data_IF_817996718839
#
_entry.id   IF_817996718839
#
_cell.length_a   1.000
_cell.length_b   1.000
_cell.length_c   1.000
_cell.angle_alpha   90.00
_cell.angle_beta   90.00
_cell.angle_gamma   90.00
#
_symmetry.space_group_name_H-M   'P 1'
#
loop_
_entity.id
_entity.type
_entity.pdbx_description
1 polymer ?
#
# COMPACT_ATOMS: atom_id res chain seq x y z
N UNK A 1 -11.40 78.53 -17.89
CA UNK A 1 -11.08 77.06 -18.56
C UNK A 1 -11.33 76.02 -17.58
N UNK A 2 -12.01 75.21 -17.36
CA UNK A 2 -12.31 74.03 -18.11
C UNK A 2 -12.23 72.65 -17.45
N UNK A 3 -12.98 72.04 -16.79
CA UNK A 3 -12.55 70.72 -16.96
C UNK A 3 -12.32 70.22 -15.60
N UNK A 4 -13.03 69.73 -14.76
CA UNK A 4 -13.73 67.98 -14.29
C UNK A 4 -12.77 66.89 -14.64
N UNK A 5 -13.29 65.97 -13.57
CA UNK A 5 -12.98 64.60 -13.55
C UNK A 5 -13.30 64.22 -11.76
N UNK A 6 -14.49 63.85 -11.32
CA UNK A 6 -15.05 62.91 -11.14
C UNK A 6 -14.77 61.88 -10.24
N UNK A 7 -15.46 62.27 -9.39
CA UNK A 7 -15.31 60.86 -8.06
C UNK A 7 -16.23 59.50 -7.84
N UNK A 8 -14.63 58.84 -8.31
CA UNK A 8 -15.14 57.56 -8.08
C UNK A 8 -14.94 56.68 -6.78
N UNK A 9 -17.04 56.65 -5.96
CA UNK A 9 -16.81 55.61 -5.31
C UNK A 9 -17.15 54.24 -5.43
N UNK A 10 -15.86 53.69 -4.87
CA UNK A 10 -15.11 52.21 -4.87
C UNK A 10 -16.21 51.70 -3.62
N UNK A 11 -17.11 51.03 -4.28
CA UNK A 11 -18.52 49.95 -3.97
C UNK A 11 -17.39 48.91 -3.25
N UNK A 12 -17.27 48.39 -2.20
CA UNK A 12 -16.85 47.35 -0.98
C UNK A 12 -17.56 45.71 -2.05
N UNK A 13 -17.70 45.07 -2.46
CA UNK A 13 -18.17 43.85 -2.25
C UNK A 13 -17.91 43.21 -1.27
N UNK A 14 -18.84 41.83 -0.96
CA UNK A 14 -18.73 41.29 0.72
C UNK A 14 -18.05 39.95 0.05
N UNK A 15 -17.54 39.85 1.34
CA UNK A 15 -16.38 38.58 1.00
C UNK A 15 -17.04 37.27 1.17
N UNK A 16 -16.91 36.75 -0.15
CA UNK A 16 -17.24 35.28 0.20
C UNK A 16 -16.90 34.48 0.80
N UNK A 17 -17.62 34.06 1.78
CA UNK A 17 -16.83 32.97 3.03
C UNK A 17 -16.99 31.59 1.43
N UNK A 18 -15.45 30.79 1.94
CA UNK A 18 -15.40 29.57 1.02
C UNK A 18 -16.15 28.95 2.05
N UNK A 19 -17.06 27.83 1.81
CA UNK A 19 -17.98 26.61 2.42
C UNK A 19 -16.95 25.72 2.90
N UNK A 20 -16.93 25.48 4.27
CA UNK A 20 -16.37 24.11 4.98
C UNK A 20 -15.75 23.18 4.20
N UNK A 21 -14.50 23.08 4.20
CA UNK A 21 -13.71 21.70 4.43
C UNK A 21 -14.83 20.46 4.49
N UNK A 22 -15.30 20.17 3.18
CA UNK A 22 -15.87 18.02 3.75
C UNK A 22 -14.46 17.38 3.94
N UNK A 23 -14.22 17.56 5.59
CA UNK A 23 -13.86 16.12 5.83
C UNK A 23 -14.62 14.67 5.58
N UNK A 24 -13.90 13.93 4.55
CA UNK A 24 -14.26 13.11 3.91
C UNK A 24 -14.52 12.02 4.75
N UNK A 25 -15.61 11.63 5.66
CA UNK A 25 -15.71 10.85 6.76
C UNK A 25 -16.11 9.33 5.79
N UNK A 26 -14.80 9.03 5.75
CA UNK A 26 -14.67 7.47 5.20
C UNK A 26 -15.07 6.75 6.38
N UNK A 27 -16.56 5.96 6.32
CA UNK A 27 -16.26 4.52 7.21
C UNK A 27 -15.21 4.02 7.38
N UNK A 28 -14.98 4.16 8.95
CA UNK A 28 -13.85 3.45 9.28
C UNK A 28 -14.54 2.02 9.22
N UNK A 29 -13.98 0.94 8.46
CA UNK A 29 -14.15 -0.05 8.01
C UNK A 29 -14.20 -1.15 9.10
N UNK A 30 -14.84 -1.87 9.92
CA UNK A 30 -14.87 -2.51 11.45
C UNK A 30 -14.02 -3.54 10.37
N UNK A 31 -13.62 -4.14 11.50
CA UNK A 31 -13.27 -5.48 11.41
C UNK A 31 -14.46 -6.36 11.81
N UNK A 32 -14.63 -7.66 11.38
CA UNK A 32 -15.42 -8.78 11.87
C UNK A 32 -14.89 -9.72 13.34
N UNK A 33 -15.31 -9.83 14.21
CA UNK A 33 -14.54 -10.59 15.69
C UNK A 33 -13.95 -11.44 15.09
N UNK A 34 -14.06 -12.67 13.68
CA UNK A 34 -13.00 -13.10 13.50
C UNK A 34 -12.19 -13.04 13.13
N UNK A 35 -11.89 -11.80 12.14
CA UNK A 35 -10.52 -11.22 11.48
C UNK A 35 -9.88 -9.95 13.16
N UNK A 36 -10.80 -9.66 13.65
CA UNK A 36 -9.74 -8.97 15.14
C UNK A 36 -9.42 -10.17 15.63
N UNK A 37 -9.67 -11.57 15.98
CA UNK A 37 -9.13 -12.40 16.67
C UNK A 37 -8.15 -13.20 16.32
N UNK A 38 -8.06 -13.35 14.73
CA UNK A 38 -7.43 -14.12 13.53
C UNK A 38 -5.80 -12.90 13.65
N UNK A 39 -6.42 -11.82 13.31
CA UNK A 39 -5.14 -10.91 14.11
C UNK A 39 -4.55 -10.50 15.05
N UNK A 40 -4.91 -10.62 16.03
CA UNK A 40 -4.45 -10.73 17.66
C UNK A 40 -3.33 -12.01 17.97
N UNK A 41 -3.82 -13.09 17.20
CA UNK A 41 -3.19 -14.43 17.07
C UNK A 41 -1.81 -13.85 16.28
N UNK A 42 -2.04 -13.87 14.98
CA UNK A 42 -0.80 -12.95 14.20
C UNK A 42 0.04 -12.44 14.69
N UNK A 43 -0.18 -11.11 15.44
CA UNK A 43 0.32 -10.52 16.43
C UNK A 43 1.25 -10.74 17.35
N UNK A 44 0.66 -11.61 18.03
CA UNK A 44 1.40 -12.31 19.13
C UNK A 44 2.21 -13.48 18.73
N UNK A 45 1.96 -14.03 17.67
CA UNK A 45 3.04 -15.13 17.12
C UNK A 45 4.17 -14.35 16.46
N UNK A 46 3.96 -12.97 15.87
CA UNK A 46 4.78 -12.20 14.88
C UNK A 46 6.09 -11.80 16.46
N UNK A 47 5.17 -10.93 17.70
CA UNK A 47 6.48 -10.70 18.62
C UNK A 47 6.75 -11.42 18.88
N UNK A 48 6.64 -13.12 18.93
CA UNK A 48 7.62 -13.75 20.09
C UNK A 48 8.56 -14.59 18.66
N UNK A 49 7.85 -15.07 17.30
CA UNK A 49 8.57 -15.40 16.27
C UNK A 49 8.88 -14.69 15.06
N UNK A 50 9.33 -13.42 15.14
CA UNK A 50 9.15 -12.72 14.00
C UNK A 50 10.23 -13.24 12.69
N UNK A 51 9.37 -12.99 11.40
CA UNK A 51 10.58 -13.47 10.22
C UNK A 51 11.69 -12.99 10.13
N UNK A 52 12.62 -13.82 9.37
CA UNK A 52 14.25 -12.99 9.40
C UNK A 52 13.93 -12.18 7.95
N UNK A 53 15.01 -11.05 8.34
CA UNK A 53 15.30 -10.15 7.80
C UNK A 53 13.79 -8.83 8.28
N UNK A 54 12.91 -9.53 8.81
CA UNK A 54 11.29 -8.11 9.40
C UNK A 54 11.70 -7.97 10.72
N UNK A 55 11.25 -6.23 10.72
CA UNK A 55 10.91 -5.91 11.77
C UNK A 55 9.51 -5.03 11.96
N UNK A 56 8.75 -5.47 13.31
CA UNK A 56 7.69 -4.97 12.78
C UNK A 56 7.74 -3.51 13.86
N UNK A 57 7.28 -2.69 13.20
CA UNK A 57 7.76 -1.04 13.17
C UNK A 57 6.84 -0.45 14.14
N UNK A 58 5.63 -0.59 14.06
CA UNK A 58 4.77 0.46 14.78
C UNK A 58 3.38 -0.16 13.73
N UNK A 59 1.70 -0.62 15.16
CA UNK A 59 0.37 -0.82 14.13
C UNK A 59 -0.46 0.79 14.88
N UNK A 60 -0.88 0.96 13.53
CA UNK A 60 -1.58 2.60 14.27
C UNK A 60 -2.87 2.23 14.53
N UNK A 61 -3.52 1.22 13.66
CA UNK A 61 -4.51 -0.03 14.47
C UNK A 61 -4.31 -1.30 14.15
N UNK A 62 -5.33 -2.35 14.56
CA UNK A 62 -5.00 -3.79 13.92
C UNK A 62 -5.26 -4.18 12.99
N UNK A 63 -5.52 -2.99 12.52
CA UNK A 63 -6.39 -3.18 10.53
C UNK A 63 -5.32 -2.87 9.75
N UNK A 64 -4.21 -2.02 10.26
CA UNK A 64 -2.98 -1.62 9.23
C UNK A 64 -1.71 -1.61 9.88
N UNK A 65 -1.11 -2.61 9.28
CA UNK A 65 0.36 -2.66 9.90
C UNK A 65 1.46 -2.19 9.17
N UNK A 66 2.94 -1.97 9.86
CA UNK A 66 3.46 -1.47 9.22
C UNK A 66 4.90 -2.24 9.80
N UNK A 67 5.70 -2.95 8.41
CA UNK A 67 6.59 -3.26 8.59
C UNK A 67 7.61 -3.58 8.17
N UNK A 68 9.02 -2.88 8.69
CA UNK A 68 10.90 -2.93 8.27
C UNK A 68 10.82 -4.34 7.55
N UNK A 69 11.39 -4.60 6.13
CA UNK A 69 12.03 -5.15 5.74
C UNK A 69 13.20 -5.25 5.07
N UNK A 70 13.90 -5.94 5.26
CA UNK A 70 15.70 -5.97 4.92
C UNK A 70 15.96 -6.70 3.56
N UNK A 71 16.28 -6.43 2.72
CA UNK A 71 16.73 -6.97 1.59
C UNK A 71 17.92 -9.03 1.95
N UNK A 72 17.43 -9.46 1.73
CA UNK A 72 18.45 -10.96 1.94
C UNK A 72 19.81 -10.42 1.42
N UNK A 73 20.63 -11.38 2.27
CA UNK A 73 22.22 -11.18 1.84
C UNK A 73 22.21 -12.15 0.39
N UNK A 74 23.30 -11.35 -0.80
CA UNK A 74 23.57 -12.63 -1.53
C UNK A 74 22.67 -12.33 -2.58
N UNK A 75 21.76 -11.02 -2.33
CA UNK A 75 20.61 -10.88 -3.08
C UNK A 75 20.77 -9.47 -4.12
N UNK A 76 20.22 -9.39 -5.28
CA UNK A 76 20.34 -7.64 -5.79
C UNK A 76 19.94 -6.50 -4.64
N UNK A 77 19.21 -7.13 -3.66
CA UNK A 77 18.51 -5.97 -2.65
C UNK A 77 19.17 -6.18 -1.15
N UNK A 78 20.46 -6.56 -1.17
CA UNK A 78 21.08 -7.02 0.37
C UNK A 78 21.12 -5.31 0.75
N UNK A 79 21.28 -5.44 2.04
CA UNK A 79 20.85 -4.23 2.89
C UNK A 79 20.17 -3.32 3.00
N UNK A 80 19.43 -3.42 1.49
CA UNK A 80 18.07 -2.22 1.37
C UNK A 80 17.14 -2.34 2.07
N UNK A 81 16.70 -1.39 2.42
CA UNK A 81 15.81 -1.23 3.75
C UNK A 81 14.31 -0.70 3.08
N UNK A 82 13.25 -1.31 3.20
CA UNK A 82 11.85 -0.97 2.78
C UNK A 82 10.88 -1.29 3.71
N UNK A 83 9.71 -0.55 3.33
CA UNK A 83 8.61 -0.53 4.51
C UNK A 83 7.19 -0.90 4.02
N UNK A 84 6.56 -2.07 4.49
CA UNK A 84 5.57 -3.06 3.65
C UNK A 84 3.94 -1.96 4.74
N UNK A 85 3.25 -1.72 4.10
CA UNK A 85 2.33 -1.37 4.96
C UNK A 85 1.03 -2.46 4.32
N UNK A 86 0.32 -2.90 5.07
CA UNK A 86 -0.55 -4.17 5.39
C UNK A 86 -2.07 -3.52 5.82
N UNK A 87 -2.92 -3.80 4.78
CA UNK A 87 -4.08 -3.25 4.97
C UNK A 87 -5.09 -4.42 5.15
N UNK A 88 -5.90 -4.60 5.92
CA UNK A 88 -6.55 -5.77 6.23
C UNK A 88 -8.27 -5.30 6.39
N UNK A 89 -8.75 -6.63 5.21
CA UNK A 89 -9.96 -6.54 5.07
C UNK A 89 -10.99 -6.79 6.21
N UNK A 90 -12.54 -5.99 6.55
CA UNK A 90 -13.38 -6.43 7.66
C UNK A 90 -13.43 -8.29 7.48
N UNK A 91 -13.77 -8.63 6.77
CA UNK A 91 -13.63 -10.20 6.65
C UNK A 91 -12.31 -11.34 6.45
N UNK A 92 -11.47 -10.31 6.64
CA UNK A 92 -9.60 -11.15 6.74
C UNK A 92 -9.69 -12.14 7.75
N UNK A 93 -9.04 -13.64 8.10
CA UNK A 93 -8.65 -13.99 6.56
C UNK A 93 -9.41 -14.53 5.41
N UNK A 94 -10.85 -14.22 5.05
CA UNK A 94 -11.48 -15.24 3.81
C UNK A 94 -10.97 -13.81 2.77
N UNK A 95 -10.89 -12.89 2.52
CA UNK A 95 -10.39 -12.08 1.66
C UNK A 95 -8.60 -11.77 2.05
N UNK A 96 -7.92 -11.60 0.92
CA UNK A 96 -6.05 -11.33 0.99
C UNK A 96 -6.47 -10.03 1.87
N UNK A 97 -5.10 -9.83 2.26
CA UNK A 97 -4.79 -8.29 2.93
C UNK A 97 -4.77 -7.42 1.55
N UNK A 98 -4.35 -6.60 1.70
CA UNK A 98 -3.39 -5.43 0.93
C UNK A 98 -2.15 -5.10 0.94
N UNK A 99 -1.07 -5.37 0.37
CA UNK A 99 -0.35 -5.51 0.79
C UNK A 99 0.19 -4.51 -0.44
N UNK A 100 1.12 -3.37 0.06
CA UNK A 100 1.99 -2.32 -0.99
C UNK A 100 3.78 -1.82 -0.22
N UNK A 101 4.54 -2.16 -1.01
CA UNK A 101 5.56 -0.93 -0.56
C UNK A 101 5.51 0.41 -0.48
N UNK A 102 5.74 1.04 0.94
CA UNK A 102 6.02 2.36 0.99
C UNK A 102 7.13 2.72 0.20
N UNK A 103 6.84 4.68 -0.30
CA UNK A 103 8.11 4.99 -1.19
C UNK A 103 9.40 5.12 -0.20
N UNK A 104 10.85 5.03 -0.43
CA UNK A 104 10.81 4.26 -1.77
C UNK A 104 10.20 2.48 -1.64
N UNK A 105 9.94 2.45 -3.07
CA UNK A 105 9.57 1.19 -3.44
C UNK A 105 10.64 -0.03 -4.31
N UNK A 106 11.29 -1.29 -4.09
CA UNK A 106 12.10 -1.24 -4.64
C UNK A 106 11.74 -1.12 -6.04
N UNK A 107 12.60 -1.80 -6.76
CA UNK A 107 13.09 -1.62 -8.52
C UNK A 107 12.88 -2.97 -8.66
N UNK A 108 11.35 -3.63 -9.28
CA UNK A 108 11.40 -5.50 -9.20
C UNK A 108 10.11 -5.84 -10.81
N UNK A 109 10.52 -6.55 -11.21
CA UNK A 109 9.65 -6.92 -12.34
C UNK A 109 8.20 -7.18 -12.22
N UNK A 110 8.07 -7.18 -10.53
CA UNK A 110 6.45 -7.51 -10.02
C UNK A 110 6.04 -5.87 -9.30
N UNK A 111 7.26 -5.19 -8.88
CA UNK A 111 6.89 -4.62 -8.05
C UNK A 111 6.83 -2.85 -9.10
N UNK A 112 5.66 -2.16 -9.01
CA UNK A 112 5.04 -0.97 -9.94
C UNK A 112 5.50 0.15 -8.76
N UNK A 113 6.05 1.25 -9.23
CA UNK A 113 6.51 2.68 -9.17
C UNK A 113 6.02 3.06 -7.59
N UNK A 114 4.16 2.80 -7.73
CA UNK A 114 3.68 3.84 -6.72
C UNK A 114 3.64 2.45 -5.66
N UNK A 115 4.33 0.96 -5.37
CA UNK A 115 4.83 0.42 -4.37
C UNK A 115 3.55 -1.13 -4.70
N UNK A 116 2.42 -0.95 -5.53
CA UNK A 116 1.73 -2.31 -5.76
C UNK A 116 2.58 -3.50 -6.28
N UNK A 117 2.31 -4.46 -5.69
CA UNK A 117 2.82 -5.55 -5.70
C UNK A 117 2.39 -6.53 -6.67
N UNK A 118 2.56 -7.10 -7.47
CA UNK A 118 2.03 -8.21 -8.51
C UNK A 118 2.52 -9.57 -8.34
N UNK A 119 1.87 -10.22 -7.08
CA UNK A 119 2.30 -11.37 -6.47
C UNK A 119 0.87 -12.56 -6.25
N UNK A 120 0.87 -13.27 -6.47
CA UNK A 120 -0.42 -13.96 -7.00
C UNK A 120 -1.45 -14.23 -5.92
N UNK A 121 -0.29 -14.53 -4.37
CA UNK A 121 -0.69 -15.02 -3.23
C UNK A 121 -1.91 -13.96 -2.83
N UNK A 122 -1.45 -12.59 -2.76
CA UNK A 122 -2.09 -11.45 -2.85
C UNK A 122 -3.75 -11.71 -3.43
N UNK A 123 -3.67 -11.93 -4.76
CA UNK A 123 -4.94 -12.08 -5.31
C UNK A 123 -5.70 -13.59 -5.66
N UNK A 124 -5.58 -14.28 -6.83
CA UNK A 124 -6.02 -15.51 -6.73
C UNK A 124 -5.50 -17.24 -6.31
N UNK A 125 -4.77 -16.66 -5.89
CA UNK A 125 -3.88 -17.64 -5.25
C UNK A 125 -4.37 -17.47 -3.59
N UNK A 126 -4.28 -16.79 -3.08
CA UNK A 126 -4.89 -16.28 -1.73
C UNK A 126 -5.76 -17.41 -0.85
N UNK A 127 -4.64 -18.03 0.13
CA UNK A 127 -6.07 -19.16 1.16
C UNK A 127 -5.97 -18.69 2.73
N UNK A 128 -7.12 -18.90 3.66
CA UNK A 128 -7.23 -18.50 4.87
C UNK A 128 -6.39 -19.23 5.46
N UNK A 129 -5.63 -19.64 5.22
CA UNK A 129 -4.73 -20.74 5.82
C UNK A 129 -3.18 -19.71 5.87
N UNK A 130 -3.15 -18.68 4.93
CA UNK A 130 -1.97 -17.92 4.87
C UNK A 130 -1.84 -16.94 6.07
N UNK A 131 -0.47 -16.48 6.54
CA UNK A 131 -0.40 -15.67 7.40
C UNK A 131 -0.26 -14.13 7.05
N UNK A 132 0.14 -13.43 7.74
CA UNK A 132 1.33 -12.51 6.98
C UNK A 132 2.59 -13.04 7.38
N UNK A 133 2.76 -13.68 7.99
CA UNK A 133 4.63 -14.03 8.19
C UNK A 133 4.65 -15.09 6.96
N UNK A 134 3.87 -16.02 6.46
CA UNK A 134 4.17 -16.82 5.22
C UNK A 134 4.30 -15.36 3.91
N UNK A 135 3.27 -14.41 3.97
CA UNK A 135 2.95 -13.19 2.65
C UNK A 135 4.32 -12.72 3.13
N UNK A 136 4.64 -12.17 3.97
CA UNK A 136 5.97 -11.35 3.75
C UNK A 136 7.21 -12.38 3.36
N UNK A 137 7.67 -13.67 3.95
CA UNK A 137 8.21 -14.52 3.55
C UNK A 137 8.36 -14.70 1.67
N UNK A 138 6.92 -15.10 1.45
CA UNK A 138 7.29 -15.16 0.09
C UNK A 138 7.41 -14.41 -0.63
N UNK A 139 7.02 -12.56 0.06
CA UNK A 139 7.47 -10.94 -1.26
C UNK A 139 9.23 -11.02 -0.49
N UNK A 140 10.38 -11.85 0.08
CA UNK A 140 11.62 -11.58 0.51
C UNK A 140 11.76 -12.23 -0.92
N UNK A 141 11.36 -14.02 -1.02
CA UNK A 141 11.39 -15.00 -1.71
C UNK A 141 11.66 -14.01 -3.56
N UNK A 142 10.23 -13.53 -3.62
CA UNK A 142 10.04 -12.84 -4.64
C UNK A 142 11.65 -11.89 -5.02
N UNK A 143 11.82 -11.11 -4.29
CA UNK A 143 12.55 -10.14 -4.48
C UNK A 143 14.31 -10.37 -4.43
N UNK A 144 14.28 -11.69 -3.95
CA UNK A 144 15.54 -12.47 -3.64
C UNK A 144 15.73 -13.58 -4.99
N UNK A 145 14.47 -14.05 -5.77
CA UNK A 145 15.18 -14.49 -7.10
C UNK A 145 15.01 -13.72 -8.39
N UNK A 146 15.16 -12.46 -7.75
CA UNK A 146 15.03 -11.59 -9.36
C UNK A 146 16.44 -11.36 -9.65
N UNK A 147 15.88 -11.47 -11.38
CA UNK A 147 17.68 -11.39 -12.10
C UNK A 147 18.26 -9.81 -12.24
N UNK A 148 17.17 -9.14 -12.48
CA UNK A 148 17.62 -7.74 -12.45
C UNK A 148 16.48 -6.68 -11.59
N UNK A 149 17.21 -5.00 -11.42
CA UNK A 149 16.63 -4.83 -11.07
C UNK A 149 15.85 -3.32 -11.95
N UNK A 150 14.49 -3.99 -12.41
CA UNK A 150 13.96 -3.34 -13.66
C UNK A 150 12.41 -2.95 -13.05
N UNK A 151 11.62 -2.36 -13.13
CA UNK A 151 10.02 -2.50 -13.35
C UNK A 151 9.34 -2.95 -14.36
N UNK A 152 8.27 -3.45 -13.74
CA UNK A 152 7.23 -4.64 -14.89
C UNK A 152 7.00 -3.34 -16.28
N UNK A 153 7.16 -4.15 -17.37
CA UNK A 153 6.68 -3.54 -18.90
C UNK A 153 5.79 -2.22 -18.75
N UNK A 154 4.95 -2.31 -18.63
CA UNK A 154 3.59 -2.09 -18.12
C UNK A 154 3.28 -0.99 -17.07
N UNK A 155 4.55 -0.64 -16.12
CA UNK A 155 4.20 0.67 -14.61
C UNK A 155 3.61 1.74 -15.36
N UNK A 156 4.11 2.73 -16.30
CA UNK A 156 3.53 4.00 -16.22
C UNK A 156 2.11 4.22 -17.12
N UNK A 157 1.47 2.84 -17.92
CA UNK A 157 0.47 2.44 -17.87
C UNK A 157 -0.63 2.11 -16.55
N UNK A 158 -0.18 1.21 -15.75
CA UNK A 158 -0.51 0.87 -14.49
C UNK A 158 -0.67 1.75 -14.05
N UNK A 159 0.22 2.92 -13.41
CA UNK A 159 0.34 3.52 -12.41
C UNK A 159 -0.64 4.56 -12.71
N UNK A 160 -0.71 5.28 -14.26
CA UNK A 160 -1.68 5.88 -14.91
C UNK A 160 -3.15 5.80 -14.56
N UNK A 161 -3.46 4.63 -14.30
CA UNK A 161 -4.81 4.10 -14.47
C UNK A 161 -5.22 3.49 -13.42
N UNK A 162 -4.26 3.10 -12.30
CA UNK A 162 -4.71 2.50 -10.87
C UNK A 162 -5.67 3.60 -10.42
N UNK A 163 -6.92 2.51 -9.72
CA UNK A 163 -7.57 3.71 -8.82
C UNK A 163 -6.65 3.66 -7.39
N UNK A 164 -7.21 3.83 -6.37
CA UNK A 164 -6.71 4.03 -4.87
C UNK A 164 -6.00 2.48 -4.17
N UNK A 165 -6.87 1.50 -4.94
CA UNK A 165 -5.75 0.09 -4.38
C UNK A 165 -5.81 -0.73 -5.23
N UNK A 166 -4.44 -1.22 -5.04
CA UNK A 166 -4.44 -2.48 -6.34
C UNK A 166 -5.55 -3.53 -6.40
N UNK A 167 -6.02 -3.57 -5.24
CA UNK A 167 -7.04 -4.79 -5.19
C UNK A 167 -8.24 -4.31 -6.56
N UNK A 168 -8.85 -3.25 -6.88
CA UNK A 168 -9.48 -2.60 -8.05
C UNK A 168 -8.87 -3.02 -9.35
N UNK A 169 -7.73 -3.59 -9.40
CA UNK A 169 -6.80 -3.76 -10.77
C UNK A 169 -7.23 -5.26 -11.24
N UNK A 170 -7.29 -5.50 -12.30
CA UNK A 170 -7.16 -6.96 -12.90
C UNK A 170 -6.37 -7.17 -13.46
N UNK A 171 -5.22 -8.12 -12.77
CA UNK A 171 -3.61 -8.01 -13.09
C UNK A 171 -3.46 -9.23 -14.24
N UNK A 172 -2.40 -9.07 -15.01
CA UNK A 172 -2.24 -9.81 -15.92
C UNK A 172 -1.01 -10.44 -15.75
N UNK A 173 -0.80 -11.47 -14.91
CA UNK A 173 0.47 -12.21 -14.74
C UNK A 173 0.76 -12.72 -15.93
N UNK A 174 2.44 -11.96 -16.41
CA UNK A 174 2.75 -12.66 -17.01
C UNK A 174 3.41 -13.69 -16.55
N UNK A 175 3.14 -15.08 -16.52
CA UNK A 175 4.29 -16.23 -16.56
C UNK A 175 4.04 -16.92 -17.48
N UNK A 176 4.69 -16.63 -18.77
CA UNK A 176 5.49 -16.96 -19.28
C UNK A 176 6.70 -18.10 -19.02
N UNK A 177 6.23 -19.41 -18.94
CA UNK A 177 6.87 -20.69 -19.03
C UNK A 177 8.52 -20.63 -18.97
N UNK A 178 9.13 -21.17 -17.89
CA UNK A 178 10.23 -22.44 -17.97
C UNK A 178 9.57 -22.90 -16.30
#
# INVERSE_FOLDING_TARGET
>A
MASLEAEVRSKKRPSRRAPDTAVSSGHQKVLSKIAANRLQKELAEWQINPPAGFKHKYSDNLQRWHIDMIGASGTLYADEKYILQIEFPENYPMESPQVVFLEPAPLHPHIYSNGHICLDILYESWSPAMTVSSVCMSILSMLSSSPAKERPQDNDRYVKSCRKSPKDTRWWFHDDNV
#
